data_IF_227308066727
#
_entry.id   IF_227308066727
#
_cell.length_a   1.000
_cell.length_b   1.000
_cell.length_c   1.000
_cell.angle_alpha   90.00
_cell.angle_beta   90.00
_cell.angle_gamma   90.00
#
_symmetry.space_group_name_H-M   'P 1'
#
loop_
_entity.id
_entity.type
_entity.pdbx_description
1 polymer ?
#
# COMPACT_ATOMS: atom_id res chain seq x y z
N UNK A 1 17.19 -6.18 -24.81
CA UNK A 1 17.86 -5.28 -24.99
C UNK A 1 17.99 -3.71 -25.77
N UNK A 2 18.36 -3.80 -27.05
CA UNK A 2 18.28 -2.27 -27.84
C UNK A 2 16.36 -1.95 -28.43
N UNK A 3 16.32 -3.48 -28.79
CA UNK A 3 14.93 -3.80 -29.81
C UNK A 3 13.47 -3.10 -28.15
N UNK A 4 14.00 -4.17 -26.82
CA UNK A 4 12.99 -3.59 -25.60
C UNK A 4 12.85 -2.09 -26.02
N UNK A 5 13.57 -1.48 -25.48
CA UNK A 5 13.65 0.24 -25.43
C UNK A 5 13.06 0.51 -26.59
N UNK A 6 13.53 -0.14 -28.01
CA UNK A 6 12.71 0.69 -29.16
C UNK A 6 11.07 0.27 -29.08
N UNK A 7 10.58 -0.71 -29.49
CA UNK A 7 9.02 -1.04 -28.68
C UNK A 7 8.69 -1.01 -27.24
N UNK A 8 9.18 -0.08 -26.44
CA UNK A 8 8.94 0.25 -25.30
C UNK A 8 8.32 -0.42 -24.32
N UNK A 9 8.97 -1.90 -24.33
CA UNK A 9 8.56 -3.00 -23.62
C UNK A 9 9.47 -3.27 -22.41
N UNK A 10 9.06 -3.86 -21.13
CA UNK A 10 9.57 -4.40 -19.83
C UNK A 10 9.72 -5.75 -20.19
N UNK A 11 10.75 -5.97 -20.18
CA UNK A 11 11.08 -7.89 -20.44
C UNK A 11 12.05 -8.16 -19.05
N UNK A 12 11.89 -9.32 -18.31
CA UNK A 12 12.35 -9.95 -17.41
C UNK A 12 13.80 -11.02 -18.16
N UNK A 13 14.85 -10.74 -17.50
CA UNK A 13 16.06 -11.60 -18.11
C UNK A 13 15.97 -13.03 -18.22
N UNK A 14 15.17 -13.75 -17.27
CA UNK A 14 15.11 -14.98 -17.70
C UNK A 14 13.97 -15.57 -17.29
N UNK A 15 13.05 -16.88 -17.63
CA UNK A 15 12.08 -17.38 -17.24
C UNK A 15 11.09 -17.30 -15.53
N UNK A 16 12.41 -17.39 -14.76
CA UNK A 16 12.12 -17.54 -13.66
C UNK A 16 12.58 -16.20 -12.67
N UNK A 17 12.53 -15.46 -13.76
CA UNK A 17 13.24 -14.09 -12.67
C UNK A 17 11.95 -13.30 -11.66
N UNK A 18 10.84 -13.78 -12.43
CA UNK A 18 9.58 -13.25 -11.03
C UNK A 18 9.78 -14.14 -10.07
N UNK A 19 9.92 -15.10 -10.46
CA UNK A 19 9.49 -16.47 -9.11
C UNK A 19 10.96 -16.53 -8.01
N UNK A 20 12.39 -16.12 -8.73
CA UNK A 20 13.31 -16.21 -8.02
C UNK A 20 13.52 -14.59 -6.98
N UNK A 21 12.98 -13.54 -7.47
CA UNK A 21 12.49 -12.39 -6.62
C UNK A 21 11.69 -11.41 -7.34
N UNK A 22 10.49 -11.94 -6.48
CA UNK A 22 8.56 -11.10 -6.52
C UNK A 22 9.23 -9.66 -6.50
N UNK A 23 10.48 -8.91 -5.96
CA UNK A 23 10.33 -7.47 -5.57
C UNK A 23 10.74 -6.70 -7.37
N UNK A 24 10.66 -7.82 -8.04
CA UNK A 24 10.84 -7.21 -9.53
C UNK A 24 9.80 -6.77 -9.90
N UNK A 25 8.49 -7.50 -9.50
CA UNK A 25 7.52 -6.85 -10.28
C UNK A 25 7.00 -5.70 -9.63
N UNK A 26 7.14 -4.73 -8.28
CA UNK A 26 7.43 -3.29 -8.05
C UNK A 26 8.25 -2.26 -9.00
N UNK A 27 9.51 -3.14 -8.48
CA UNK A 27 10.62 -2.13 -9.73
C UNK A 27 10.21 -2.11 -11.29
N UNK A 28 9.54 -3.45 -11.79
CA UNK A 28 9.00 -3.09 -13.72
C UNK A 28 7.58 -2.01 -13.11
N UNK A 29 7.00 -2.21 -11.45
CA UNK A 29 5.82 -0.95 -12.19
C UNK A 29 6.62 0.43 -11.89
N UNK A 30 7.55 0.48 -11.16
CA UNK A 30 8.42 1.96 -11.36
C UNK A 30 8.56 2.29 -12.72
N UNK A 31 9.60 1.27 -13.25
CA UNK A 31 10.10 1.65 -14.47
C UNK A 31 8.84 2.06 -15.76
N UNK A 32 8.01 1.36 -15.31
CA UNK A 32 6.63 1.26 -16.40
C UNK A 32 5.91 2.64 -16.30
N UNK A 33 5.95 3.40 -15.58
CA UNK A 33 5.26 4.20 -14.92
C UNK A 33 6.59 5.49 -15.48
N UNK A 34 7.88 5.66 -14.88
CA UNK A 34 9.09 6.28 -15.44
C UNK A 34 8.68 6.61 -17.00
N UNK A 35 8.96 5.36 -17.23
CA UNK A 35 9.29 5.22 -18.86
C UNK A 35 8.01 5.06 -19.81
N UNK A 36 6.95 5.06 -19.27
CA UNK A 36 5.58 5.01 -20.03
C UNK A 36 6.01 3.35 -21.08
N UNK A 37 6.61 2.55 -19.80
CA UNK A 37 6.60 1.60 -21.22
C UNK A 37 5.60 0.15 -20.59
N UNK A 38 5.30 -0.78 -20.71
CA UNK A 38 4.37 -1.86 -20.96
C UNK A 38 5.23 -3.09 -20.50
N UNK A 39 4.73 -3.89 -19.71
CA UNK A 39 4.84 -5.72 -19.76
C UNK A 39 5.16 -5.98 -20.49
N UNK A 40 6.38 -6.79 -21.78
CA UNK A 40 5.71 -7.88 -22.79
C UNK A 40 4.99 -8.97 -22.36
N UNK A 41 3.94 -9.58 -22.92
CA UNK A 41 3.55 -10.66 -22.79
C UNK A 41 3.77 -12.01 -21.92
N UNK A 42 5.02 -12.41 -21.87
CA UNK A 42 6.56 -13.15 -21.84
C UNK A 42 6.51 -12.72 -20.43
N UNK A 43 6.60 -11.52 -19.85
CA UNK A 43 6.59 -11.02 -18.26
C UNK A 43 5.85 -10.39 -17.70
N UNK A 44 4.64 -10.62 -18.53
CA UNK A 44 3.23 -10.47 -17.50
C UNK A 44 2.65 -12.00 -16.90
N UNK A 45 2.94 -12.74 -18.46
CA UNK A 45 2.97 -14.10 -18.10
C UNK A 45 3.43 -14.47 -16.53
N UNK A 46 4.85 -14.54 -16.38
CA UNK A 46 5.81 -14.73 -15.27
C UNK A 46 5.21 -13.89 -13.90
N UNK A 47 4.49 -12.78 -13.99
CA UNK A 47 4.02 -12.06 -12.73
C UNK A 47 2.78 -12.76 -12.32
N UNK A 48 2.07 -13.18 -13.19
CA UNK A 48 0.42 -14.27 -13.12
C UNK A 48 0.75 -15.07 -12.64
N UNK A 49 1.93 -16.35 -12.64
CA UNK A 49 2.29 -17.29 -12.64
C UNK A 49 2.90 -17.15 -11.22
N UNK A 50 3.83 -16.30 -10.68
CA UNK A 50 4.46 -16.21 -9.59
C UNK A 50 3.17 -15.71 -8.76
N UNK A 51 2.00 -14.66 -8.79
CA UNK A 51 1.11 -14.22 -7.96
C UNK A 51 0.12 -15.41 -7.90
N UNK A 52 -0.06 -16.11 -9.02
CA UNK A 52 -0.90 -17.20 -8.38
C UNK A 52 -0.58 -18.11 -7.39
N UNK A 53 0.69 -18.16 -7.20
CA UNK A 53 1.46 -19.50 -6.44
C UNK A 53 1.80 -18.54 -5.33
N UNK A 54 1.22 -17.49 -5.22
CA UNK A 54 2.18 -16.60 -3.68
C UNK A 54 1.70 -16.94 -2.45
N UNK A 55 2.65 -17.16 -1.41
CA UNK A 55 2.41 -17.70 -0.11
C UNK A 55 1.97 -16.86 0.79
N UNK A 56 1.39 -15.72 0.87
CA UNK A 56 0.56 -14.20 1.61
C UNK A 56 -1.20 -15.20 1.46
N UNK A 57 -1.50 -16.22 1.26
CA UNK A 57 -2.09 -17.03 1.79
C UNK A 57 -2.25 -17.27 3.34
N UNK A 58 -1.40 -16.08 3.24
CA UNK A 58 -1.00 -16.21 5.25
C UNK A 58 -2.09 -15.62 6.00
N UNK A 59 -2.93 -16.41 6.97
CA UNK A 59 -3.80 -15.74 7.70
C UNK A 59 -2.86 -15.86 8.88
N UNK A 60 -3.49 -14.58 9.96
CA UNK A 60 -2.79 -14.76 11.08
C UNK A 60 -2.12 -15.34 11.84
N UNK A 61 -3.02 -16.53 11.77
CA UNK A 61 -2.31 -17.72 12.71
C UNK A 61 -1.04 -18.58 12.02
N UNK A 62 -0.68 -18.01 10.39
CA UNK A 62 0.36 -19.33 9.93
C UNK A 62 1.39 -18.78 10.39
N UNK A 63 2.28 -19.89 10.57
CA UNK A 63 3.94 -19.35 10.87
C UNK A 63 4.66 -18.44 9.75
N UNK A 64 5.83 -17.72 10.94
CA UNK A 64 6.03 -16.54 9.70
C UNK A 64 7.09 -17.49 8.68
N UNK A 65 7.36 -18.95 8.62
CA UNK A 65 8.58 -19.22 8.29
C UNK A 65 7.80 -19.33 6.83
N UNK A 66 6.80 -19.27 5.95
CA UNK A 66 6.49 -19.31 4.89
C UNK A 66 6.82 -17.87 3.65
N UNK A 67 7.09 -17.01 4.61
CA UNK A 67 7.91 -16.01 3.52
C UNK A 67 9.36 -15.68 4.23
N UNK A 68 10.59 -15.42 3.41
CA UNK A 68 11.42 -15.07 3.47
C UNK A 68 11.83 -13.98 4.35
N UNK A 69 11.97 -13.50 5.73
CA UNK A 69 11.92 -12.06 6.15
C UNK A 69 12.48 -11.14 5.83
N UNK A 70 13.94 -11.09 4.67
CA UNK A 70 14.68 -10.82 3.72
C UNK A 70 13.53 -9.94 2.41
N UNK A 71 12.39 -10.58 2.70
CA UNK A 71 11.21 -10.44 1.04
C UNK A 71 10.84 -9.41 1.15
N UNK A 72 9.69 -9.75 2.71
CA UNK A 72 9.11 -8.31 3.12
C UNK A 72 9.93 -6.80 2.97
N UNK A 73 11.00 -7.07 4.01
CA UNK A 73 12.00 -5.98 3.78
C UNK A 73 12.36 -5.54 2.18
N UNK A 74 12.19 -6.26 1.33
CA UNK A 74 13.04 -5.76 0.49
C UNK A 74 11.70 -5.24 -0.30
N UNK A 75 10.61 -6.05 -0.77
CA UNK A 75 9.34 -5.63 -0.65
C UNK A 75 8.53 -4.09 -0.19
N UNK A 76 8.90 -3.72 0.82
CA UNK A 76 8.31 -2.82 1.54
C UNK A 76 9.84 -1.36 1.16
N UNK A 77 10.97 -2.16 0.23
CA UNK A 77 12.03 -0.80 0.18
C UNK A 77 11.77 -0.09 -1.24
N UNK A 78 10.92 -1.21 -2.33
CA UNK A 78 11.08 -1.03 -3.60
C UNK A 78 9.32 0.30 -3.32
N UNK A 79 8.78 -0.14 -2.42
CA UNK A 79 7.37 0.42 -2.13
C UNK A 79 7.88 1.89 -1.89
N UNK A 80 8.91 1.81 -1.18
CA UNK A 80 9.47 3.15 -0.30
C UNK A 80 9.85 4.21 -1.05
N UNK A 81 10.57 3.01 -2.41
CA UNK A 81 11.67 4.16 -3.84
C UNK A 81 10.23 4.53 -4.54
N UNK A 82 9.20 3.44 -4.99
CA UNK A 82 8.55 4.11 -5.39
C UNK A 82 7.59 5.46 -4.89
N UNK A 83 7.46 5.76 -3.92
CA UNK A 83 6.32 6.74 -2.90
C UNK A 83 7.61 8.06 -3.35
N UNK A 84 8.71 7.71 -2.75
CA UNK A 84 9.62 8.99 -2.78
C UNK A 84 9.91 9.61 -3.89
N UNK A 85 9.81 8.77 -5.24
CA UNK A 85 10.60 9.30 -6.68
C UNK A 85 9.99 8.59 -8.14
N UNK A 86 8.64 8.43 -7.40
CA UNK A 86 8.19 7.64 -9.02
C UNK A 86 6.72 8.54 -8.92
N UNK A 87 5.95 8.27 -9.98
CA UNK A 87 5.00 8.58 -10.83
C UNK A 87 3.88 7.65 -9.94
N UNK A 88 4.03 7.34 -8.48
CA UNK A 88 3.13 6.67 -7.53
C UNK A 88 1.84 6.18 -7.74
N UNK A 89 1.21 6.67 -8.18
CA UNK A 89 -0.35 6.81 -8.77
C UNK A 89 0.02 5.49 -10.05
N UNK A 90 0.50 5.87 -11.12
CA UNK A 90 1.01 5.38 -12.83
C UNK A 90 1.41 4.08 -12.03
N UNK A 91 2.21 3.64 -10.89
CA UNK A 91 3.13 2.80 -10.90
C UNK A 91 2.45 1.41 -9.99
N UNK A 92 1.34 2.35 -8.68
CA UNK A 92 0.51 1.34 -8.18
C UNK A 92 -1.01 1.14 -9.46
N UNK A 93 -1.46 1.89 -10.58
CA UNK A 93 -2.14 1.52 -11.63
C UNK A 93 -1.42 0.08 -12.30
N UNK A 94 -0.26 0.46 -12.17
CA UNK A 94 0.52 -0.52 -13.24
C UNK A 94 0.28 -1.92 -12.59
N UNK A 95 0.98 -1.72 -10.83
CA UNK A 95 0.38 -3.10 -10.32
C UNK A 95 -0.87 -3.72 -10.20
N UNK A 96 -2.07 -2.96 -9.89
CA UNK A 96 -3.49 -3.42 -10.14
C UNK A 96 -4.00 -4.09 -11.74
N UNK A 97 -3.36 -3.59 -12.81
CA UNK A 97 -3.81 -4.23 -14.12
C UNK A 97 -3.32 -5.09 -14.20
N UNK A 98 -1.80 -5.53 -13.51
CA UNK A 98 -1.04 -6.69 -13.70
C UNK A 98 -1.19 -8.21 -12.82
N UNK A 99 -2.07 -7.57 -11.54
CA UNK A 99 -3.01 -8.64 -10.60
C UNK A 99 -1.97 -8.58 -9.59
N UNK A 100 -0.66 -7.79 -9.39
CA UNK A 100 0.15 -7.73 -8.53
C UNK A 100 -0.06 -7.43 -7.04
N UNK A 101 -1.14 -6.87 -6.81
CA UNK A 101 -1.52 -6.16 -5.43
C UNK A 101 -1.28 -7.87 -3.85
N UNK A 102 -2.10 -8.49 -4.99
CA UNK A 102 -1.87 -9.82 -3.84
C UNK A 102 -0.20 -10.06 -3.27
N UNK A 103 1.32 -9.47 -3.88
CA UNK A 103 2.58 -9.32 -3.47
C UNK A 103 2.15 -8.50 -1.93
N UNK A 104 1.16 -7.82 -1.69
CA UNK A 104 1.21 -7.18 -0.73
C UNK A 104 0.13 -7.41 0.43
N UNK A 105 -1.13 -7.36 -0.30
CA UNK A 105 -2.26 -7.98 0.45
C UNK A 105 -3.18 -8.18 -0.76
N UNK A 106 -4.12 -9.37 -1.08
CA UNK A 106 -4.90 -9.58 -1.91
C UNK A 106 -6.32 -8.23 -1.64
N UNK A 107 -6.34 -7.74 -1.17
CA UNK A 107 -7.56 -6.79 -0.74
C UNK A 107 -7.33 -5.61 -0.92
N UNK A 108 -6.08 -5.22 -0.98
CA UNK A 108 -5.70 -4.00 -2.17
C UNK A 108 -6.17 -4.04 -3.42
N UNK A 109 -6.61 -4.97 -3.79
CA UNK A 109 -6.95 -5.23 -5.30
C UNK A 109 -8.10 -4.50 -5.70
N UNK A 110 -8.20 -3.83 -6.10
CA UNK A 110 -9.13 -2.99 -6.63
C UNK A 110 -10.17 -1.99 -5.78
N UNK A 111 -9.41 -1.41 -4.94
CA UNK A 111 -9.33 -0.31 -4.14
C UNK A 111 -9.32 1.19 -4.74
N UNK A 112 -10.99 1.86 -5.21
CA UNK A 112 -11.05 2.63 -5.77
C UNK A 112 -10.85 4.08 -5.27
N UNK A 113 -10.59 3.79 -4.33
CA UNK A 113 -10.64 5.26 -3.64
C UNK A 113 -8.50 5.26 -3.00
N UNK A 114 -7.79 4.49 -3.53
CA UNK A 114 -6.18 4.50 -3.23
C UNK A 114 -5.58 5.83 -3.51
N UNK A 115 -6.25 6.16 -4.84
CA UNK A 115 -5.09 7.17 -5.28
C UNK A 115 -5.43 8.34 -4.53
N UNK A 116 -6.48 8.64 -3.76
CA UNK A 116 -7.40 9.89 -3.33
C UNK A 116 -6.88 9.37 -2.03
N UNK A 117 -6.74 8.48 -1.21
CA UNK A 117 -5.88 8.50 0.20
C UNK A 117 -4.83 8.59 0.35
N UNK A 118 -4.18 8.26 -0.92
CA UNK A 118 -2.62 8.51 -1.02
C UNK A 118 -2.02 9.63 -1.05
N UNK A 119 -2.76 10.58 -1.57
CA UNK A 119 -2.80 12.06 -2.21
C UNK A 119 -3.00 13.02 -0.84
N UNK A 120 -4.11 12.20 -0.14
CA UNK A 120 -4.54 12.97 1.01
C UNK A 120 -3.03 12.83 2.12
N UNK A 121 -2.69 11.65 2.30
CA UNK A 121 -1.59 11.68 3.10
C UNK A 121 -0.19 11.96 2.90
N UNK A 122 0.09 12.15 1.37
CA UNK A 122 0.76 12.96 0.91
C UNK A 122 0.85 14.91 0.91
N UNK A 123 -0.19 15.09 0.68
CA UNK A 123 -0.65 16.57 1.34
C UNK A 123 -0.19 16.80 2.74
N UNK A 124 -0.52 15.83 3.81
CA UNK A 124 -0.98 16.08 5.04
C UNK A 124 0.17 15.50 5.76
N UNK A 125 1.76 15.53 5.20
CA UNK A 125 2.94 14.82 5.67
C UNK A 125 2.93 13.59 6.17
N UNK A 126 1.46 12.58 5.97
CA UNK A 126 1.21 11.53 6.67
C UNK A 126 1.93 10.34 6.16
N UNK A 127 2.15 9.08 6.76
CA UNK A 127 3.06 7.97 6.18
C UNK A 127 1.64 7.26 4.96
N UNK A 128 2.61 7.28 3.84
CA UNK A 128 1.75 6.95 2.46
C UNK A 128 1.51 5.58 2.79
N UNK A 129 2.49 4.53 2.91
CA UNK A 129 2.43 3.25 3.09
C UNK A 129 1.47 2.53 3.97
N UNK A 130 1.19 3.27 5.39
CA UNK A 130 0.03 2.69 6.09
C UNK A 130 -1.27 3.53 5.84
N UNK A 131 -1.02 4.53 5.15
CA UNK A 131 -2.22 5.24 4.55
C UNK A 131 -3.00 4.66 3.61
N UNK A 132 -2.06 3.72 2.71
CA UNK A 132 -2.85 2.66 1.98
C UNK A 132 -3.56 1.67 2.56
N UNK A 133 -2.23 1.20 3.04
CA UNK A 133 -2.72 -0.27 3.99
C UNK A 133 -4.06 -0.25 5.14
N UNK A 134 -4.76 0.57 5.43
CA UNK A 134 -5.52 1.22 6.26
C UNK A 134 -7.08 -0.01 5.94
N UNK A 135 -6.91 0.18 4.75
CA UNK A 135 -8.46 -0.75 4.05
C UNK A 135 -8.22 -1.90 4.13
N UNK A 136 -6.91 -2.95 4.17
CA UNK A 136 -7.22 -3.69 4.70
C UNK A 136 -7.51 -4.60 5.53
N UNK A 137 -8.29 -5.94 5.10
CA UNK A 137 -8.89 -6.45 6.63
C UNK A 137 -8.03 -6.44 8.04
N UNK A 138 -7.14 -6.70 7.65
CA UNK A 138 -6.05 -6.83 9.31
C UNK A 138 -4.84 -5.65 8.89
N UNK A 139 -5.08 -4.80 8.57
CA UNK A 139 -4.09 -3.57 8.46
C UNK A 139 -2.65 -3.49 9.00
N UNK A 140 -3.00 -4.15 10.72
CA UNK A 140 -1.68 -4.01 11.22
C UNK A 140 -0.79 -4.96 10.95
N UNK A 141 -1.43 -6.49 10.60
CA UNK A 141 -0.80 -7.52 9.70
C UNK A 141 0.15 -7.62 9.16
N UNK A 142 -0.49 -6.82 7.80
CA UNK A 142 -0.08 -6.22 6.55
C UNK A 142 1.20 -5.24 7.04
N UNK A 143 1.03 -4.51 7.64
CA UNK A 143 1.66 -3.76 7.99
C UNK A 143 3.17 -4.43 8.56
N UNK A 144 2.94 -5.02 9.89
CA UNK A 144 4.33 -6.05 10.28
C UNK A 144 4.47 -7.10 9.48
N UNK A 145 4.09 -7.71 8.64
CA UNK A 145 4.82 -8.61 7.76
C UNK A 145 5.50 -7.61 6.22
N UNK A 146 5.21 -6.72 6.36
CA UNK A 146 5.87 -6.21 5.13
C UNK A 146 6.74 -5.17 6.05
N UNK A 147 7.29 -5.53 7.09
CA UNK A 147 8.40 -4.49 7.81
C UNK A 147 8.32 -3.15 8.28
N UNK A 148 6.88 -2.95 8.16
CA UNK A 148 7.06 -1.07 8.35
C UNK A 148 7.18 -0.55 9.55
N UNK A 149 7.76 0.59 9.45
CA UNK A 149 8.80 1.14 10.45
C UNK A 149 7.73 1.05 11.71
N UNK A 150 8.16 0.84 13.43
CA UNK A 150 7.59 1.01 14.20
C UNK A 150 6.96 2.05 14.70
N UNK A 151 7.37 3.67 14.36
CA UNK A 151 6.65 4.67 14.15
C UNK A 151 5.55 5.03 13.35
N UNK A 152 5.49 4.65 12.11
CA UNK A 152 4.44 4.57 10.84
C UNK A 152 3.21 3.63 11.34
N UNK A 153 3.68 2.03 12.33
CA UNK A 153 2.74 1.51 12.95
C UNK A 153 1.54 1.69 13.67
N UNK A 154 3.08 2.64 14.62
CA UNK A 154 1.78 3.49 15.94
C UNK A 154 1.07 4.58 15.37
N UNK A 155 1.41 5.06 14.08
CA UNK A 155 0.59 6.08 13.61
C UNK A 155 -0.88 5.31 13.10
N UNK A 156 -0.32 4.14 12.27
CA UNK A 156 -1.61 3.00 11.79
C UNK A 156 -2.65 3.07 12.93
N UNK A 157 -2.37 2.27 14.07
CA UNK A 157 -3.09 2.35 15.21
C UNK A 157 -3.60 3.06 15.77
N UNK A 158 -3.27 4.38 15.69
CA UNK A 158 -3.98 6.03 16.13
C UNK A 158 -4.75 5.92 15.02
N UNK A 159 -4.51 5.97 13.92
CA UNK A 159 -5.72 6.10 12.92
C UNK A 159 -6.75 5.34 13.06
N UNK A 160 -6.44 3.45 13.40
CA UNK A 160 -7.37 2.59 13.42
C UNK A 160 -8.41 2.80 14.82
N UNK A 161 -7.93 3.78 15.54
CA UNK A 161 -8.58 3.56 16.94
C UNK A 161 -9.57 4.54 16.72
N UNK A 162 -9.20 6.46 15.79
CA UNK A 162 -9.42 7.06 15.76
C UNK A 162 -10.89 6.93 14.86
N UNK A 163 -11.15 5.96 13.73
CA UNK A 163 -11.69 5.37 12.83
C UNK A 163 -12.90 4.86 14.37
N UNK A 164 -12.06 3.93 15.04
CA UNK A 164 -13.55 3.41 15.80
C UNK A 164 -14.21 3.92 16.84
N UNK A 165 -13.06 5.41 17.17
CA UNK A 165 -14.07 5.98 18.04
C UNK A 165 -15.00 6.61 17.37
N UNK A 166 -14.89 7.28 16.13
CA UNK A 166 -15.77 8.33 14.88
C UNK A 166 -17.04 7.36 15.18
N UNK A 167 -17.36 5.89 14.88
CA UNK A 167 -18.11 4.96 14.95
C UNK A 167 -18.91 4.55 16.25
N UNK A 168 -18.45 5.33 17.54
CA UNK A 168 -18.86 5.12 18.96
C UNK A 168 -20.10 6.05 19.12
N UNK A 169 -20.77 5.55 20.37
CA UNK A 169 -21.47 6.42 20.89
C UNK A 169 -21.03 7.79 21.77
N UNK A 170 -19.52 7.74 21.86
CA UNK A 170 -18.84 8.89 22.66
C UNK A 170 -18.31 9.93 21.95
N UNK A 171 -18.82 10.10 20.14
CA UNK A 171 -18.37 10.74 19.83
C UNK A 171 -20.10 12.09 20.11
N UNK A 172 -19.39 13.07 19.71
CA UNK A 172 -20.25 14.49 19.53
C UNK A 172 -21.01 14.38 18.93
N UNK A 173 -22.71 14.74 19.01
CA UNK A 173 -23.53 14.62 17.79
C UNK A 173 -23.06 15.62 16.25
N UNK A 174 -23.50 15.29 15.48
CA UNK A 174 -22.83 15.50 13.86
C UNK A 174 -23.47 17.35 14.07
N UNK A 175 -23.94 17.56 14.77
CA UNK A 175 -24.69 19.09 14.54
C UNK A 175 -23.87 19.56 15.85
N UNK A 176 -23.32 19.14 16.65
CA UNK A 176 -22.50 20.19 17.38
C UNK A 176 -21.99 20.99 17.11
N UNK A 177 -21.68 22.07 18.18
CA UNK A 177 -20.38 23.08 17.85
C UNK A 177 -19.28 22.52 17.93
N UNK A 178 -18.40 23.51 17.05
CA UNK A 178 -16.84 23.13 16.89
C UNK A 178 -16.09 23.08 18.01
N UNK A 179 -16.63 23.80 19.17
CA UNK A 179 -15.40 23.84 20.16
C UNK A 179 -15.66 22.21 21.14
N UNK A 180 -17.46 22.04 20.91
CA UNK A 180 -17.32 20.23 20.95
C UNK A 180 -16.65 19.55 21.10
N UNK A 181 -16.71 19.72 19.37
CA UNK A 181 -15.81 18.51 18.78
C UNK A 181 -14.20 18.96 18.94
N UNK A 182 -14.00 19.87 18.79
CA UNK A 182 -12.29 20.32 19.50
C UNK A 182 -12.19 20.13 20.43
N UNK A 183 -12.87 20.45 21.49
CA UNK A 183 -12.53 19.55 23.37
C UNK A 183 -12.21 18.28 23.25
N UNK A 184 -13.71 17.44 22.37
CA UNK A 184 -13.65 16.21 22.34
C UNK A 184 -12.32 15.02 21.42
N UNK A 185 -11.63 16.07 20.59
CA UNK A 185 -10.74 15.34 19.97
C UNK A 185 -9.38 15.62 20.45
N UNK A 186 -9.31 16.56 21.39
CA UNK A 186 -8.29 16.93 22.39
C UNK A 186 -7.95 15.99 23.36
N UNK A 187 -8.75 15.49 23.53
CA UNK A 187 -9.31 14.91 24.94
C UNK A 187 -8.88 13.76 24.48
N UNK A 188 -8.67 13.03 23.37
CA UNK A 188 -8.61 11.68 23.11
C UNK A 188 -6.93 11.75 22.52
N UNK A 189 -6.23 13.76 22.61
CA UNK A 189 -5.15 13.38 21.95
C UNK A 189 -5.30 12.86 20.98
N UNK A 190 -5.57 13.09 19.70
CA UNK A 190 -5.43 12.97 18.57
C UNK A 190 -4.53 13.98 17.57
N UNK A 191 -3.83 13.58 16.37
CA UNK A 191 -3.00 14.68 16.05
C UNK A 191 -3.97 14.92 14.83
N UNK A 192 -3.73 16.82 14.62
CA UNK A 192 -4.88 17.07 13.69
C UNK A 192 -4.63 16.69 12.40
N UNK A 193 -3.64 16.47 12.09
CA UNK A 193 -3.68 16.01 10.45
C UNK A 193 -4.06 14.48 10.26
N UNK A 194 -3.97 14.06 11.55
CA UNK A 194 -5.16 12.72 11.42
C UNK A 194 -6.77 12.56 11.54
N UNK A 195 -7.05 13.62 12.27
CA UNK A 195 -8.23 14.06 12.17
C UNK A 195 -8.08 14.86 10.85
N UNK A 196 -7.49 15.21 9.90
CA UNK A 196 -7.88 16.15 8.93
C UNK A 196 -7.86 14.97 7.91
N UNK A 197 -7.40 13.82 8.14
CA UNK A 197 -7.23 12.63 6.91
C UNK A 197 -8.15 11.94 7.03
N UNK A 198 -8.95 11.56 8.29
CA UNK A 198 -10.00 11.15 8.33
C UNK A 198 -11.38 11.41 7.80
N UNK A 199 -11.45 12.68 7.83
CA UNK A 199 -12.20 13.76 7.83
C UNK A 199 -12.51 13.98 6.08
N UNK A 200 -11.09 13.70 5.49
CA UNK A 200 -10.99 14.08 3.65
C UNK A 200 -11.27 12.53 2.80
N UNK A 201 -11.47 11.38 3.95
CA UNK A 201 -11.92 9.98 3.70
C UNK A 201 -13.15 9.95 3.21
N UNK A 202 -13.98 10.70 4.14
CA UNK A 202 -15.63 10.46 4.56
C UNK A 202 -16.20 10.84 3.04
N UNK A 203 -17.08 10.11 2.44
CA UNK A 203 -17.49 10.16 0.92
C UNK A 203 -18.13 11.28 0.39
#
# INVERSE_FOLDING_TARGET
GQQDLADRCLVFLHRESVSDDPTRVIRASRYAARLGFVLSPEALQQVTATVRRWPWAWHWNDAPEQAPPALASRLRMELDRLFAVEPWAVALDCLEEWQAMALLDSSLQHDRDRNRRIAWAQRLGLPLLPAWLVVAPNPEAVARRLGVPGQQQQWLKQLLRLREWLLSVDVPDVHAAPDVWTAALETQGWMPETVAFMVCLQP
#
